data_IF_040266729372
#
_entry.id   IF_040266729372
#
_cell.length_a   1.000
_cell.length_b   1.000
_cell.length_c   1.000
_cell.angle_alpha   90.00
_cell.angle_beta   90.00
_cell.angle_gamma   90.00
#
_symmetry.space_group_name_H-M   'P 1'
#
loop_
_entity.id
_entity.type
_entity.pdbx_description
1 polymer ?
#
# COMPACT_ATOMS: atom_id res chain seq x y z
N UNK A 1 24.72 -16.76 24.30
CA UNK A 1 23.24 -17.00 24.36
C UNK A 1 22.38 -15.96 23.65
N UNK A 2 22.92 -14.55 23.69
CA UNK A 2 22.62 -13.44 22.97
C UNK A 2 22.03 -13.79 21.45
N UNK A 3 23.35 -13.79 20.73
CA UNK A 3 24.32 -13.63 19.04
C UNK A 3 23.20 -15.21 18.68
N UNK A 4 22.90 -15.88 19.53
CA UNK A 4 22.17 -16.92 18.96
C UNK A 4 20.31 -17.04 18.48
N UNK A 5 19.96 -16.11 19.71
CA UNK A 5 18.88 -15.90 19.81
C UNK A 5 18.36 -14.92 18.70
N UNK A 6 19.43 -13.68 18.70
CA UNK A 6 19.84 -12.42 17.61
C UNK A 6 19.81 -13.34 16.50
N UNK A 7 20.86 -14.17 16.33
CA UNK A 7 20.62 -14.62 14.51
C UNK A 7 19.30 -15.93 14.16
N UNK A 8 18.79 -16.17 15.08
CA UNK A 8 17.54 -17.09 14.85
C UNK A 8 16.25 -15.73 14.84
N UNK A 9 16.60 -14.60 15.53
CA UNK A 9 15.00 -13.55 14.65
C UNK A 9 15.60 -13.36 13.58
N UNK A 10 16.87 -12.59 13.30
CA UNK A 10 17.48 -12.39 11.96
C UNK A 10 17.08 -13.33 10.87
N UNK A 11 17.05 -14.54 11.21
CA UNK A 11 16.74 -15.45 10.07
C UNK A 11 16.16 -15.67 9.24
N UNK A 12 16.19 -15.15 7.98
CA UNK A 12 14.94 -14.87 6.91
C UNK A 12 14.59 -13.29 6.61
N UNK A 13 14.68 -12.43 7.51
CA UNK A 13 14.70 -11.06 7.03
C UNK A 13 15.61 -10.71 5.97
N UNK A 14 16.61 -10.63 5.28
CA UNK A 14 17.31 -10.51 4.37
C UNK A 14 16.24 -11.13 3.59
N UNK A 15 15.90 -12.29 3.21
CA UNK A 15 15.35 -12.82 2.41
C UNK A 15 13.96 -12.16 1.83
N UNK A 16 12.99 -12.07 2.86
CA UNK A 16 11.65 -10.91 2.93
C UNK A 16 11.69 -9.50 2.38
N UNK A 17 13.14 -8.86 3.19
CA UNK A 17 13.27 -7.65 2.31
C UNK A 17 13.43 -7.41 1.00
N UNK A 18 14.25 -8.47 0.46
CA UNK A 18 14.78 -8.06 -1.12
C UNK A 18 13.34 -8.51 -1.75
N UNK A 19 12.02 -9.70 -1.53
CA UNK A 19 10.69 -9.88 -1.81
C UNK A 19 10.17 -8.49 -1.91
N UNK A 20 10.22 -7.89 -0.68
CA UNK A 20 9.35 -6.49 -0.68
C UNK A 20 10.35 -5.54 -1.27
N UNK A 21 11.15 -5.15 -1.62
CA UNK A 21 12.61 -4.39 -2.25
C UNK A 21 12.10 -4.63 -4.02
N UNK A 22 11.89 -5.92 -4.32
CA UNK A 22 11.31 -6.43 -5.36
C UNK A 22 9.84 -5.79 -6.34
N UNK A 23 9.05 -5.98 -5.19
CA UNK A 23 7.77 -5.37 -5.64
C UNK A 23 7.86 -4.22 -5.60
N UNK A 24 8.82 -3.34 -4.54
CA UNK A 24 8.27 -2.02 -4.85
C UNK A 24 9.07 -0.95 -6.02
N UNK A 25 9.78 -2.37 -6.72
CA UNK A 25 10.97 -2.12 -7.51
C UNK A 25 9.65 -1.81 -8.87
N UNK A 26 8.74 -3.26 -9.11
CA UNK A 26 7.90 -3.13 -9.88
C UNK A 26 6.66 -2.33 -9.74
N UNK A 27 6.46 -1.27 -8.44
CA UNK A 27 5.63 -0.42 -8.54
C UNK A 27 6.07 0.99 -8.64
N UNK A 28 7.29 0.87 -8.75
CA UNK A 28 8.12 2.68 -8.90
C UNK A 28 8.29 2.69 -10.42
N UNK A 29 8.39 0.82 -10.85
CA UNK A 29 8.62 1.03 -12.68
C UNK A 29 7.02 1.60 -13.24
N UNK A 30 6.09 1.15 -12.52
CA UNK A 30 4.84 2.01 -13.34
C UNK A 30 4.20 3.02 -13.00
N UNK A 31 5.12 4.22 -12.59
CA UNK A 31 5.09 5.37 -12.05
C UNK A 31 5.05 5.96 -13.51
N UNK A 32 5.72 6.00 -14.80
CA UNK A 32 5.75 6.38 -15.97
C UNK A 32 4.67 6.34 -16.51
N UNK A 33 4.02 4.89 -16.43
CA UNK A 33 2.67 5.26 -17.22
C UNK A 33 1.94 5.52 -16.10
N UNK A 34 1.50 5.54 -15.21
CA UNK A 34 0.52 6.40 -14.24
C UNK A 34 0.43 7.34 -14.26
N UNK A 35 1.89 7.85 -14.22
CA UNK A 35 1.51 9.23 -14.10
C UNK A 35 0.84 9.94 -15.68
N UNK A 36 1.07 9.97 -16.11
CA UNK A 36 0.76 10.38 -17.55
C UNK A 36 -0.61 10.46 -17.84
N UNK A 37 -1.39 9.33 -17.38
CA UNK A 37 -3.05 9.70 -16.85
C UNK A 37 -3.60 10.81 -16.92
N UNK A 38 -4.54 10.88 -17.10
CA UNK A 38 -5.73 11.94 -16.26
C UNK A 38 -6.15 11.57 -15.36
N UNK A 39 -6.87 12.37 -14.42
CA UNK A 39 -7.19 12.27 -13.60
C UNK A 39 -8.47 11.18 -13.66
N UNK A 40 -9.72 11.47 -14.62
CA UNK A 40 -10.41 10.41 -15.10
C UNK A 40 -10.30 9.12 -15.62
N UNK A 41 -8.61 9.16 -16.44
CA UNK A 41 -8.02 7.51 -16.41
C UNK A 41 -7.47 6.56 -15.25
N UNK A 42 -7.48 7.78 -14.48
CA UNK A 42 -6.70 7.32 -12.71
C UNK A 42 -8.03 6.75 -12.40
N UNK A 43 -9.19 7.36 -12.09
CA UNK A 43 -10.26 7.22 -11.70
C UNK A 43 -10.79 5.46 -12.33
N UNK A 44 -10.77 5.87 -13.39
CA UNK A 44 -11.13 4.28 -14.28
C UNK A 44 -10.46 2.81 -14.06
N UNK A 45 -9.16 3.22 -13.50
CA UNK A 45 -8.27 2.02 -13.29
C UNK A 45 -9.04 1.20 -12.29
N UNK A 46 -9.61 1.96 -11.46
CA UNK A 46 -10.81 1.34 -10.22
C UNK A 46 -11.49 0.44 -11.05
N UNK A 47 -12.15 0.73 -11.50
CA UNK A 47 -12.99 -0.04 -12.85
C UNK A 47 -12.42 -1.44 -13.61
N UNK A 48 -11.42 -0.78 -14.10
CA UNK A 48 -10.50 -1.81 -14.58
C UNK A 48 -10.37 -3.10 -13.47
N UNK A 49 -9.64 -2.72 -12.40
CA UNK A 49 -9.24 -3.53 -11.49
C UNK A 49 -10.56 -4.38 -10.85
N UNK A 50 -11.43 -4.11 -10.87
CA UNK A 50 -12.66 -4.81 -10.17
C UNK A 50 -13.44 -6.27 -11.32
N UNK A 51 -13.01 -5.54 -12.48
CA UNK A 51 -13.35 -6.30 -13.68
C UNK A 51 -12.40 -7.80 -14.01
N UNK A 52 -11.13 -7.31 -13.41
CA UNK A 52 -9.57 -8.32 -13.23
C UNK A 52 -10.17 -9.01 -12.04
N UNK A 53 -10.35 -8.57 -11.27
CA UNK A 53 -10.40 -9.57 -9.93
C UNK A 53 -11.90 -10.28 -10.16
N UNK A 54 -13.39 -9.98 -11.02
CA UNK A 54 -14.35 -10.60 -11.46
C UNK A 54 -13.84 -11.79 -12.03
N UNK A 55 -12.68 -11.22 -13.37
CA UNK A 55 -11.92 -12.45 -14.23
C UNK A 55 -11.05 -13.64 -13.65
N UNK A 56 -10.99 -13.66 -12.38
CA UNK A 56 -10.16 -14.00 -11.31
C UNK A 56 -9.07 -14.05 -10.90
N UNK A 57 -8.28 -12.70 -11.26
CA UNK A 57 -6.84 -12.39 -10.83
C UNK A 57 -7.42 -12.00 -9.56
N UNK A 58 -6.11 -12.43 -8.80
CA UNK A 58 -5.77 -12.30 -7.62
C UNK A 58 -5.58 -10.83 -7.30
N UNK A 59 -5.56 -10.52 -5.99
CA UNK A 59 -5.39 -8.82 -5.12
C UNK A 59 -4.03 -8.83 -4.73
N UNK A 60 -3.04 -9.98 -5.02
CA UNK A 60 -1.41 -10.25 -5.02
C UNK A 60 -1.25 -9.86 -6.57
N UNK A 61 -1.86 -9.97 -7.51
CA UNK A 61 -1.86 -10.10 -9.07
C UNK A 61 -1.80 -8.38 -9.66
N UNK A 62 -2.32 -8.06 -8.77
CA UNK A 62 -2.88 -6.60 -8.85
C UNK A 62 -2.09 -5.59 -7.97
N UNK A 63 -1.52 -5.79 -6.95
CA UNK A 63 -1.33 -5.35 -6.18
C UNK A 63 -0.49 -4.36 -6.64
N UNK A 64 0.48 -4.38 -7.89
CA UNK A 64 2.01 -3.49 -8.19
C UNK A 64 1.22 -2.26 -9.09
N UNK A 65 0.05 -2.44 -9.58
CA UNK A 65 -0.44 -1.62 -10.02
C UNK A 65 -1.21 -0.43 -9.56
N UNK A 66 -2.30 -1.30 -8.69
CA UNK A 66 -3.30 -0.75 -7.95
C UNK A 66 -2.41 0.43 -6.63
N UNK A 67 -1.12 0.05 -5.99
CA UNK A 67 -0.41 0.27 -5.45
C UNK A 67 0.16 2.03 -6.42
N UNK A 68 0.44 1.71 -7.39
CA UNK A 68 1.08 2.97 -8.56
C UNK A 68 0.07 3.82 -8.80
N UNK A 69 -1.18 3.24 -8.53
CA UNK A 69 -2.36 4.36 -8.97
C UNK A 69 -2.85 5.26 -7.51
N UNK A 70 -2.71 4.22 -6.63
CA UNK A 70 -2.43 5.03 -5.02
C UNK A 70 -1.62 6.20 -4.85
N UNK A 71 -0.70 5.45 -5.30
CA UNK A 71 1.05 6.47 -5.06
C UNK A 71 0.49 8.11 -5.98
N UNK A 72 0.61 7.41 -6.99
CA UNK A 72 -0.43 8.91 -8.17
C UNK A 72 -0.97 9.73 -7.26
N UNK A 73 -2.45 8.85 -7.01
CA UNK A 73 -3.51 9.80 -6.66
C UNK A 73 -2.98 10.66 -5.11
N UNK A 74 -2.46 10.02 -4.59
CA UNK A 74 -2.10 10.38 -3.19
C UNK A 74 -0.89 11.67 -3.63
N UNK A 75 0.10 11.48 -4.81
CA UNK A 75 0.80 12.92 -4.95
C UNK A 75 -0.20 14.24 -5.84
N UNK A 76 -1.31 13.66 -6.45
CA UNK A 76 -2.31 14.77 -7.35
C UNK A 76 -3.02 15.43 -5.78
N UNK A 77 -3.87 14.44 -5.12
CA UNK A 77 -4.76 14.99 -4.11
C UNK A 77 -4.33 15.64 -3.02
N UNK A 78 -3.04 14.94 -2.26
CA UNK A 78 -2.47 15.50 -1.23
C UNK A 78 -0.98 16.08 -1.31
N UNK A 79 -0.32 16.36 -2.42
CA UNK A 79 1.02 16.59 -2.39
C UNK A 79 2.18 15.83 -2.55
N UNK A 80 1.97 14.55 -1.88
CA UNK A 80 2.87 14.07 -1.34
C UNK A 80 2.93 12.52 -1.81
N UNK A 81 3.92 12.03 -2.80
CA UNK A 81 4.62 11.05 -3.22
C UNK A 81 4.81 9.68 -2.10
N UNK A 82 4.45 8.90 -1.56
CA UNK A 82 4.76 8.12 -1.21
C UNK A 82 5.88 7.13 -1.45
N UNK A 83 6.81 7.35 -0.30
CA UNK A 83 8.24 6.49 -0.41
C UNK A 83 8.40 5.10 -0.58
N UNK A 84 9.34 4.87 -0.62
CA UNK A 84 9.55 2.82 -1.30
C UNK A 84 9.42 2.31 0.26
N UNK A 85 10.09 3.22 1.29
CA UNK A 85 9.72 2.15 2.40
C UNK A 85 8.48 2.50 2.99
N UNK A 86 7.18 3.54 2.10
CA UNK A 86 6.13 3.96 2.79
C UNK A 86 5.24 2.52 2.10
N UNK A 87 5.79 2.07 0.65
CA UNK A 87 5.30 1.00 -0.14
C UNK A 87 6.17 -0.30 0.51
N UNK A 88 7.09 -0.80 1.05
CA UNK A 88 7.09 -1.93 1.88
C UNK A 88 5.97 -1.69 2.86
N UNK A 89 5.78 -1.09 3.86
CA UNK A 89 4.93 -0.93 4.86
C UNK A 89 3.71 -1.40 4.44
N UNK A 90 2.98 -0.74 3.51
CA UNK A 90 2.29 -0.96 2.62
C UNK A 90 1.75 -2.29 1.85
N UNK A 91 2.79 -3.32 1.53
CA UNK A 91 2.75 -4.83 1.47
C UNK A 91 2.81 -5.13 2.82
N UNK A 92 3.50 -5.14 3.36
CA UNK A 92 3.55 -6.15 5.14
C UNK A 92 2.14 -5.95 5.86
N UNK A 93 1.16 -4.90 5.31
CA UNK A 93 0.03 -4.95 5.74
C UNK A 93 -0.68 -5.64 4.80
N UNK A 94 -0.88 -5.49 3.69
CA UNK A 94 -1.40 -6.32 2.75
C UNK A 94 -1.37 -7.86 2.63
N UNK A 95 0.08 -8.20 3.57
CA UNK A 95 0.58 -9.75 3.52
C UNK A 95 -0.28 -10.38 5.33
N UNK A 96 -1.02 -9.07 5.80
CA UNK A 96 -1.63 -9.70 7.01
C UNK A 96 -0.92 -9.64 8.09
N UNK A 97 0.32 -8.72 7.95
CA UNK A 97 1.87 -8.91 8.70
C UNK A 97 1.67 -7.48 9.60
N UNK A 98 2.52 -7.28 10.54
CA UNK A 98 2.30 -5.96 11.54
C UNK A 98 3.80 -4.99 10.74
N UNK A 99 3.32 -3.65 10.24
CA UNK A 99 4.34 -3.23 9.54
C UNK A 99 5.16 -2.14 10.44
N UNK A 100 6.16 -2.84 11.53
CA UNK A 100 6.76 -1.73 12.48
C UNK A 100 7.77 -0.35 11.49
N UNK A 101 6.71 0.60 12.37
CA UNK A 101 7.59 2.12 11.32
C UNK A 101 7.93 3.15 12.51
N UNK A 102 8.61 3.78 12.36
CA UNK A 102 9.06 4.84 13.51
C UNK A 102 7.89 6.31 13.45
N UNK A 103 8.13 6.45 14.20
CA UNK A 103 7.08 7.82 14.27
C UNK A 103 7.65 8.86 13.18
N UNK A 104 6.42 9.47 12.40
CA UNK A 104 6.87 10.56 11.36
C UNK A 104 6.86 9.76 9.63
N UNK A 105 7.20 8.40 9.79
CA UNK A 105 7.57 7.63 8.73
C UNK A 105 5.84 7.69 7.76
N UNK A 106 4.72 8.72 8.16
CA UNK A 106 3.65 8.59 7.24
C UNK A 106 2.69 7.05 7.35
N UNK A 107 2.68 7.02 8.79
CA UNK A 107 1.80 5.66 8.52
C UNK A 107 0.34 5.89 8.04
N UNK A 108 0.11 6.94 8.53
CA UNK A 108 -1.48 7.32 7.94
C UNK A 108 -1.44 6.88 6.22
N UNK A 109 -0.84 7.18 5.56
CA UNK A 109 -1.08 7.66 4.28
C UNK A 109 -0.31 6.26 3.91
N UNK A 110 0.73 5.21 4.64
CA UNK A 110 0.99 3.76 4.36
C UNK A 110 -0.26 2.83 4.34
N UNK A 111 -1.21 3.72 5.21
CA UNK A 111 -2.60 2.80 5.27
C UNK A 111 -3.74 2.60 3.43
N UNK A 112 -3.41 3.73 3.38
CA UNK A 112 -4.05 3.87 2.09
C UNK A 112 -4.00 2.89 1.02
N UNK A 113 -2.85 2.57 0.72
CA UNK A 113 -2.84 1.50 -0.11
C UNK A 113 -3.32 -0.17 0.06
N UNK A 114 -3.29 -0.83 0.76
CA UNK A 114 -4.00 -1.97 1.19
C UNK A 114 -4.98 -1.81 1.64
N UNK A 115 -5.99 -0.66 2.00
CA UNK A 115 -6.78 -0.32 1.93
C UNK A 115 -7.79 -0.26 0.74
N UNK A 116 -6.91 0.56 -0.26
CA UNK A 116 -7.61 0.65 -1.81
C UNK A 116 -7.41 -0.95 -2.26
N UNK A 117 -6.72 -1.63 -2.41
CA UNK A 117 -6.34 -3.08 -2.60
C UNK A 117 -7.36 -4.15 -2.40
N UNK A 118 -7.80 -4.01 -0.89
CA UNK A 118 -8.55 -4.84 -0.17
C UNK A 118 -10.06 -4.57 -0.58
N UNK A 119 -10.03 -3.03 -0.35
CA UNK A 119 -11.50 -2.47 -0.93
C UNK A 119 -12.11 -2.69 -2.61
N UNK A 120 -11.24 -3.22 -3.23
CA UNK A 120 -11.59 -3.86 -4.50
C UNK A 120 -12.37 -4.97 -4.34
N UNK A 121 -12.44 -5.66 -3.24
CA UNK A 121 -13.33 -6.91 -3.18
C UNK A 121 -14.84 -6.38 -3.42
N UNK A 122 -15.05 -5.39 -2.68
CA UNK A 122 -16.20 -4.97 -1.94
C UNK A 122 -16.99 -5.46 -0.88
N UNK A 123 -16.07 -6.05 -0.53
CA UNK A 123 -16.28 -6.54 1.31
C UNK A 123 -16.16 -5.81 2.51
N UNK A 124 -15.45 -4.23 2.10
CA UNK A 124 -15.38 -3.34 2.94
C UNK A 124 -13.93 -3.77 3.88
N UNK A 125 -13.69 -2.58 4.11
CA UNK A 125 -12.08 -2.77 5.16
C UNK A 125 -12.35 -1.52 5.97
N UNK A 126 -11.79 -1.84 7.59
CA UNK A 126 -11.75 -1.34 8.89
C UNK A 126 -10.57 -1.22 9.04
N UNK A 127 -10.76 0.31 9.33
CA UNK A 127 -9.53 0.96 9.64
C UNK A 127 -9.68 1.50 10.79
N UNK A 128 -8.83 1.02 12.00
CA UNK A 128 -9.33 1.08 13.42
C UNK A 128 -8.05 2.26 14.01
N UNK A 129 -8.41 3.01 14.66
CA UNK A 129 -7.53 4.35 15.61
C UNK A 129 -8.01 3.56 16.93
N UNK A 130 -7.14 4.85 17.70
CA UNK A 130 -6.99 4.62 19.32
C UNK A 130 -8.24 5.79 20.13
N UNK A 131 -8.89 6.51 18.84
CA UNK A 131 -9.93 7.10 19.56
C UNK A 131 -10.66 7.88 18.26
N UNK A 132 -11.62 8.45 18.17
CA UNK A 132 -12.93 8.83 17.13
C UNK A 132 -12.30 10.35 16.54
N UNK A 133 -11.45 11.02 17.06
CA UNK A 133 -10.34 12.36 16.82
C UNK A 133 -10.03 11.80 15.35
N UNK A 134 -8.70 10.38 15.93
CA UNK A 134 -8.42 10.14 14.72
C UNK A 134 -8.83 9.19 14.06
N UNK A 135 -9.69 8.78 13.69
CA UNK A 135 -10.84 8.45 12.73
C UNK A 135 -11.51 9.26 12.05
N UNK A 136 -12.11 10.64 12.52
CA UNK A 136 -12.55 11.11 12.36
C UNK A 136 -11.39 11.89 11.37
N UNK A 137 -10.31 12.65 11.62
CA UNK A 137 -9.68 13.48 10.88
C UNK A 137 -8.81 12.28 9.85
N UNK A 138 -8.60 11.01 9.93
CA UNK A 138 -7.76 10.23 8.99
C UNK A 138 -8.86 9.97 7.95
N UNK A 139 -10.32 9.45 8.16
CA UNK A 139 -11.20 9.32 7.41
C UNK A 139 -11.17 10.56 6.31
N UNK A 140 -11.46 11.73 6.98
CA UNK A 140 -11.66 12.91 6.46
C UNK A 140 -10.37 13.48 5.27
N UNK A 141 -9.22 13.23 5.83
CA UNK A 141 -7.26 13.48 5.16
C UNK A 141 -7.42 12.23 3.96
N UNK A 142 -7.42 11.04 4.07
CA UNK A 142 -7.00 10.17 3.12
C UNK A 142 -8.08 9.87 2.41
N UNK A 143 -9.86 9.97 2.38
CA UNK A 143 -10.41 10.19 2.01
C UNK A 143 -10.71 11.00 0.29
N UNK A 144 -10.50 12.27 -0.07
CA UNK A 144 -10.44 13.11 -1.51
C UNK A 144 -9.43 12.21 -2.26
#
# INVERSE_FOLDING_TARGET
MFKVVDKVLRFGEGKKLRMLEETVARVSALEPTVSVLSDSALRQKTAEFKERLARGETLDDLLPEAFAVVREAARRTLGMRPFDVQVMGAIVLHQGAIAEMKTGEGKTLVATMPVYLNALTGRGVHVVTVNDYLAGRDAAWMGP
#
